data_IF_401019232338
#
_entry.id   IF_401019232338
#
_cell.length_a   1.000
_cell.length_b   1.000
_cell.length_c   1.000
_cell.angle_alpha   90.00
_cell.angle_beta   90.00
_cell.angle_gamma   90.00
#
_symmetry.space_group_name_H-M   'P 1'
#
loop_
_entity.id
_entity.type
_entity.pdbx_description
1 polymer ?
#
# COMPACT_ATOMS: atom_id res chain seq x y z
N UNK A 1 5.77 -13.99 5.41
CA UNK A 1 4.79 -13.27 4.59
C UNK A 1 4.46 -11.96 4.60
N UNK A 2 3.57 -11.30 3.32
CA UNK A 2 3.63 -10.25 3.45
C UNK A 2 2.26 -9.65 3.84
N UNK A 3 1.89 -8.61 4.11
CA UNK A 3 0.53 -7.72 4.72
C UNK A 3 0.49 -6.51 3.71
N UNK A 4 -0.38 -6.45 2.67
CA UNK A 4 -0.68 -5.31 2.00
C UNK A 4 -1.77 -4.04 2.97
N UNK A 5 -1.38 -3.67 3.56
CA UNK A 5 -2.17 -2.17 3.94
C UNK A 5 -2.73 -1.11 3.08
N UNK A 6 -4.19 -1.55 2.53
CA UNK A 6 -4.56 -0.62 1.17
C UNK A 6 -5.64 0.65 1.74
N UNK A 7 -5.25 1.09 1.45
CA UNK A 7 -6.56 2.96 1.92
C UNK A 7 -6.98 3.32 0.90
N UNK A 8 -7.99 4.40 0.81
CA UNK A 8 -8.16 4.69 0.03
C UNK A 8 -8.05 5.66 -1.16
N UNK A 9 -7.78 5.25 -2.44
CA UNK A 9 -6.59 5.67 -3.40
C UNK A 9 -6.65 4.69 -4.85
N UNK A 10 -6.60 5.24 -5.84
CA UNK A 10 -6.87 4.68 -6.78
C UNK A 10 -6.04 3.35 -7.49
N UNK A 11 -4.98 3.69 -6.66
CA UNK A 11 -3.81 2.63 -6.32
C UNK A 11 -4.60 0.93 -6.02
N UNK A 12 -5.77 0.89 -5.09
CA UNK A 12 -6.02 -0.05 -4.57
C UNK A 12 -6.58 -1.13 -5.33
N UNK A 13 -7.25 -0.05 -6.49
CA UNK A 13 -7.80 -1.13 -7.26
C UNK A 13 -7.23 -2.25 -7.60
N UNK A 14 -5.68 -2.16 -7.89
CA UNK A 14 -4.59 -3.21 -8.28
C UNK A 14 -4.41 -3.99 -7.39
N UNK A 15 -4.34 -3.96 -6.33
CA UNK A 15 -4.24 -4.66 -5.14
C UNK A 15 -3.55 -6.29 -5.14
N UNK A 16 -4.60 -7.16 -6.28
CA UNK A 16 -4.21 -7.55 -6.73
C UNK A 16 -3.28 -8.49 -7.33
N UNK A 17 -2.92 -7.67 -7.90
CA UNK A 17 -1.50 -7.62 -9.05
C UNK A 17 -0.54 -7.66 -7.88
N UNK A 18 -0.47 -6.68 -6.90
CA UNK A 18 0.79 -6.94 -5.77
C UNK A 18 0.83 -8.61 -5.14
N UNK A 19 -0.55 -8.81 -4.66
CA UNK A 19 -0.82 -9.91 -4.37
C UNK A 19 -0.50 -11.07 -4.59
N UNK A 20 -0.70 -11.15 -6.26
CA UNK A 20 -0.24 -12.19 -6.79
C UNK A 20 1.39 -12.03 -7.18
N UNK A 21 1.79 -11.06 -7.44
CA UNK A 21 3.11 -11.14 -7.30
C UNK A 21 3.87 -11.82 -6.12
N UNK A 22 3.51 -11.28 -4.99
CA UNK A 22 4.29 -11.90 -3.93
C UNK A 22 4.00 -13.31 -3.67
N UNK A 23 2.42 -13.91 -4.27
CA UNK A 23 2.73 -15.24 -4.28
C UNK A 23 3.14 -16.26 -4.88
N UNK A 24 3.58 -15.56 -6.46
CA UNK A 24 4.30 -16.25 -7.48
C UNK A 24 5.96 -15.97 -6.56
N UNK A 25 6.05 -14.91 -6.00
CA UNK A 25 7.66 -14.99 -5.05
C UNK A 25 7.23 -15.99 -3.80
N UNK A 26 6.23 -17.04 -3.70
CA UNK A 26 6.51 -17.83 -2.52
C UNK A 26 6.51 -17.34 -1.13
N UNK A 27 5.61 -16.51 -1.40
CA UNK A 27 5.16 -15.32 0.03
C UNK A 27 3.68 -15.30 0.10
N UNK A 28 3.16 -16.28 1.53
CA UNK A 28 1.78 -15.92 2.28
C UNK A 28 1.83 -14.46 1.87
N UNK A 29 0.39 -14.01 1.33
CA UNK A 29 -0.15 -12.95 1.30
C UNK A 29 -1.53 -12.73 2.05
N UNK A 30 -1.51 -11.07 2.74
CA UNK A 30 -2.76 -10.99 3.08
C UNK A 30 -2.93 -9.63 2.93
N UNK A 31 -4.39 -9.38 2.29
CA UNK A 31 -4.83 -8.01 2.65
C UNK A 31 -5.28 -7.70 3.55
N UNK A 32 -5.23 -6.25 3.97
CA UNK A 32 -5.35 -5.54 4.84
C UNK A 32 -6.33 -3.94 4.42
N UNK A 33 -7.37 -4.08 4.74
CA UNK A 33 -8.03 -2.85 3.59
C UNK A 33 -8.85 -1.96 4.74
N UNK A 34 -8.62 -0.56 4.67
CA UNK A 34 -9.25 0.19 5.58
C UNK A 34 -10.76 0.39 4.80
N UNK A 35 -11.29 1.11 5.59
CA UNK A 35 -13.17 1.12 5.14
C UNK A 35 -12.89 2.23 4.00
N UNK A 36 -12.32 3.30 3.82
CA UNK A 36 -11.93 4.34 2.55
C UNK A 36 -11.52 3.42 1.50
N UNK A 37 -10.92 2.01 1.10
CA UNK A 37 -10.06 1.20 0.71
C UNK A 37 -11.28 0.38 -0.32
N UNK A 38 -12.38 0.10 0.33
CA UNK A 38 -13.21 -1.06 0.05
C UNK A 38 -14.21 -0.92 -0.77
N UNK A 39 -14.62 0.36 -1.86
CA UNK A 39 -14.73 0.85 -2.52
C UNK A 39 -13.88 0.69 -4.01
N UNK A 40 -12.63 1.03 -3.88
CA UNK A 40 -11.67 0.96 -4.66
C UNK A 40 -11.70 -0.87 -4.96
N UNK A 41 -11.34 -1.91 -4.52
CA UNK A 41 -11.08 -3.42 -4.49
C UNK A 41 -11.98 -3.95 -5.60
N UNK A 42 -10.57 -4.60 -6.01
CA UNK A 42 -10.92 -5.62 -7.04
C UNK A 42 -11.57 -6.67 -6.12
N UNK A 43 -12.56 -6.76 -5.71
CA UNK A 43 -12.95 -7.95 -4.67
C UNK A 43 -12.97 -9.66 -5.37
N UNK A 44 -13.81 -9.57 -6.73
CA UNK A 44 -13.45 -10.96 -7.28
C UNK A 44 -11.84 -11.53 -7.90
N UNK A 45 -11.02 -10.59 -8.12
CA UNK A 45 -9.66 -10.54 -8.24
C UNK A 45 -8.97 -11.34 -6.81
N UNK A 46 -9.25 -10.58 -6.00
CA UNK A 46 -8.60 -11.23 -4.72
C UNK A 46 -9.20 -12.49 -4.41
N UNK A 47 -10.53 -12.66 -5.10
CA UNK A 47 -10.90 -14.05 -4.04
C UNK A 47 -10.49 -14.99 -5.30
N UNK A 48 -10.44 -15.08 -6.19
CA UNK A 48 -9.89 -15.83 -7.75
C UNK A 48 -8.26 -15.99 -6.68
N UNK A 49 -7.50 -15.84 -6.34
CA UNK A 49 -6.25 -15.66 -5.79
C UNK A 49 -6.30 -16.11 -4.07
N UNK A 50 -7.68 -16.49 -3.95
CA UNK A 50 -7.79 -17.17 -2.82
C UNK A 50 -7.03 -16.04 -1.02
N UNK A 51 -6.72 -15.09 -1.28
CA UNK A 51 -6.20 -13.76 -0.62
C UNK A 51 -7.04 -13.66 0.78
N UNK A 52 -6.58 -13.43 1.78
CA UNK A 52 -7.80 -13.19 2.94
C UNK A 52 -7.83 -11.52 2.53
N UNK A 53 -8.97 -10.83 3.13
CA UNK A 53 -8.90 -9.64 2.95
C UNK A 53 -9.45 -9.53 4.32
N UNK A 54 -8.57 -8.65 5.11
CA UNK A 54 -9.19 -8.19 6.11
C UNK A 54 -9.69 -6.73 6.20
N UNK A 55 -10.91 -6.33 6.25
CA UNK A 55 -11.31 -5.30 6.10
C UNK A 55 -12.68 -4.84 7.17
N UNK A 56 -13.12 -5.68 8.19
CA UNK A 56 -13.41 -5.61 9.49
C UNK A 56 -12.61 -5.11 10.67
N UNK A 57 -12.67 -3.87 11.21
CA UNK A 57 -12.32 -3.53 12.66
C UNK A 57 -12.17 -5.01 13.99
N UNK A 58 -10.92 -4.65 14.17
CA UNK A 58 -10.40 -6.05 15.28
C UNK A 58 -11.31 -5.81 16.41
N UNK A 59 -11.41 -6.90 17.08
CA UNK A 59 -12.42 -6.66 18.19
C UNK A 59 -11.39 -6.19 19.57
N UNK A 60 -12.17 -5.92 20.48
CA UNK A 60 -11.95 -5.14 21.47
C UNK A 60 -10.92 -6.24 22.38
N UNK A 61 -9.75 -5.78 23.01
CA UNK A 61 -9.26 -6.53 23.97
C UNK A 61 -8.14 -7.54 23.29
N UNK A 62 -8.28 -7.86 21.74
CA UNK A 62 -7.20 -8.36 21.14
C UNK A 62 -5.60 -7.79 21.07
N UNK A 63 -4.73 -8.29 20.96
CA UNK A 63 -3.29 -8.17 20.75
C UNK A 63 -3.02 -7.23 19.68
N UNK A 64 -2.79 -6.08 19.27
CA UNK A 64 -2.29 -5.80 17.82
C UNK A 64 -1.02 -6.67 17.49
N UNK A 65 -1.06 -6.87 15.47
CA UNK A 65 -0.18 -7.73 15.15
C UNK A 65 -0.18 -7.41 13.89
N UNK A 66 0.28 -5.74 13.47
CA UNK A 66 0.80 -5.22 12.18
C UNK A 66 2.30 -4.92 12.66
N UNK A 67 3.10 -5.40 11.84
CA UNK A 67 4.85 -4.72 11.97
C UNK A 67 4.67 -3.15 11.07
N UNK A 68 5.56 -2.34 12.14
CA UNK A 68 6.10 -1.01 11.11
C UNK A 68 6.22 -1.47 9.59
N UNK A 69 5.60 -0.67 8.45
CA UNK A 69 5.79 -0.92 7.30
C UNK A 69 7.11 -0.96 6.44
N UNK A 70 7.31 -2.23 5.99
CA UNK A 70 8.99 -1.95 5.31
C UNK A 70 8.72 -0.97 4.18
N UNK A 71 7.58 -0.96 3.82
CA UNK A 71 7.29 0.30 2.15
C UNK A 71 6.33 0.75 2.40
N UNK A 72 6.12 2.11 1.88
CA UNK A 72 5.06 3.19 1.85
C UNK A 72 4.99 3.60 0.55
N UNK A 73 3.86 3.30 -0.07
CA UNK A 73 3.19 3.91 -1.83
C UNK A 73 2.83 4.99 -0.93
N UNK A 74 3.26 6.51 -0.83
CA UNK A 74 2.20 7.63 -0.71
C UNK A 74 1.30 7.96 -2.45
N UNK A 75 0.24 7.60 -1.82
CA UNK A 75 -0.73 8.16 -3.07
C UNK A 75 -1.44 9.59 -2.76
N UNK A 76 -1.14 10.57 -3.14
CA UNK A 76 -2.13 11.41 -2.11
C UNK A 76 -2.13 13.11 -3.22
N UNK A 77 -3.01 14.02 -3.16
CA UNK A 77 -3.30 14.72 -3.87
C UNK A 77 -2.11 16.27 -3.26
N UNK A 78 -1.61 16.81 -3.93
CA UNK A 78 -1.06 18.22 -3.61
C UNK A 78 -1.58 19.35 -2.52
N UNK A 79 -3.32 19.48 -2.52
CA UNK A 79 -3.98 19.80 -1.83
C UNK A 79 -3.83 19.14 -0.13
N UNK A 80 -3.93 17.68 0.06
CA UNK A 80 -3.19 17.14 1.18
C UNK A 80 -2.05 16.96 1.80
N UNK A 81 -1.07 16.88 0.75
CA UNK A 81 0.22 17.18 1.13
C UNK A 81 0.54 18.27 1.51
N UNK A 82 -0.13 19.32 1.20
CA UNK A 82 -0.07 20.82 2.34
C UNK A 82 0.28 21.04 3.59
N UNK A 83 -0.76 20.15 3.97
CA UNK A 83 -1.07 19.99 5.36
C UNK A 83 0.25 19.77 6.21
N UNK A 84 0.48 20.56 7.52
CA UNK A 84 1.47 20.73 7.95
C UNK A 84 2.30 19.00 9.03
N UNK A 85 1.25 18.40 8.97
CA UNK A 85 1.40 16.96 9.25
C UNK A 85 1.76 16.19 8.38
N UNK A 86 1.77 16.56 6.81
CA UNK A 86 2.22 15.64 6.10
C UNK A 86 3.99 15.38 5.64
N UNK A 87 4.61 16.28 6.12
CA UNK A 87 6.30 16.28 6.00
C UNK A 87 6.88 15.45 7.65
N UNK A 88 5.87 15.57 8.64
CA UNK A 88 6.40 14.82 10.03
C UNK A 88 5.58 13.54 10.09
N UNK A 89 4.43 13.43 8.98
CA UNK A 89 4.43 11.89 9.13
C UNK A 89 5.56 11.17 8.04
N UNK A 90 6.36 11.49 6.98
CA UNK A 90 6.92 11.19 6.48
C UNK A 90 8.10 10.77 7.02
N UNK A 91 8.97 11.88 7.71
CA UNK A 91 10.28 11.58 8.39
C UNK A 91 9.85 10.58 9.42
N UNK A 92 8.93 10.72 10.22
CA UNK A 92 8.65 9.14 11.24
C UNK A 92 8.73 8.23 10.74
N UNK A 93 7.61 7.85 9.72
CA UNK A 93 8.14 6.68 8.66
C UNK A 93 8.92 6.27 8.08
N UNK A 94 10.04 6.99 7.73
CA UNK A 94 11.33 7.02 7.18
C UNK A 94 12.00 6.32 8.61
N UNK A 95 11.96 7.20 9.57
CA UNK A 95 12.60 6.88 11.11
C UNK A 95 12.85 5.42 11.90
N UNK A 96 11.45 5.31 11.51
CA UNK A 96 10.78 3.95 12.00
C UNK A 96 11.19 2.76 10.67
N UNK A 97 11.93 3.28 9.73
CA UNK A 97 12.51 2.00 8.88
C UNK A 97 12.14 2.08 7.56
N UNK A 98 10.52 2.60 7.46
CA UNK A 98 9.58 2.16 6.29
C UNK A 98 10.44 3.16 4.65
N UNK A 99 10.49 2.23 3.91
CA UNK A 99 10.98 3.05 2.34
C UNK A 99 9.53 3.63 1.78
N UNK A 100 9.83 5.31 1.49
CA UNK A 100 8.66 5.69 0.86
C UNK A 100 9.00 5.62 -0.58
N UNK A 101 8.56 4.76 -1.02
CA UNK A 101 8.44 4.65 -2.70
C UNK A 101 7.61 5.41 -3.82
N UNK A 102 7.98 5.97 -4.28
CA UNK A 102 7.79 6.98 -6.00
C UNK A 102 6.69 5.69 -6.73
N UNK A 103 5.28 6.18 -6.50
CA UNK A 103 4.15 5.26 -7.70
C UNK A 103 4.65 5.76 -8.80
N UNK A 104 5.60 6.64 -9.35
CA UNK A 104 5.59 6.86 -10.92
C UNK A 104 7.05 6.22 -11.53
N UNK A 105 8.15 6.17 -10.10
CA UNK A 105 9.26 5.38 -10.67
C UNK A 105 9.96 4.54 -10.08
N UNK A 106 9.58 4.15 -8.66
CA UNK A 106 9.58 3.11 -7.75
C UNK A 106 10.99 3.51 -7.11
N UNK A 107 11.49 4.94 -7.34
CA UNK A 107 12.53 6.07 -6.61
C UNK A 107 12.20 6.29 -5.48
N UNK A 108 12.83 6.87 -3.73
CA UNK A 108 12.06 7.52 -3.06
C UNK A 108 11.25 8.01 -3.81
N UNK A 109 10.31 8.42 -2.59
CA UNK A 109 8.64 9.33 -3.05
C UNK A 109 9.70 10.63 -3.07
N UNK A 110 8.78 11.12 -3.99
CA UNK A 110 9.27 12.82 -3.90
C UNK A 110 8.56 13.80 -3.86
N UNK A 111 7.70 14.34 -4.51
CA UNK A 111 6.43 14.55 -4.70
C UNK A 111 5.06 14.44 -4.76
N UNK A 112 3.83 14.66 -4.36
CA UNK A 112 2.30 14.80 -4.39
C UNK A 112 2.01 14.81 -5.84
N UNK A 113 0.93 13.80 -5.79
CA UNK A 113 0.11 13.48 -7.55
C UNK A 113 -0.49 14.67 -7.65
N UNK A 114 -0.49 15.20 -9.24
CA UNK A 114 -1.01 15.79 -9.94
C UNK A 114 -2.95 15.60 -10.04
N UNK A 115 -3.50 15.96 -9.53
CA UNK A 115 -5.03 15.99 -9.52
C UNK A 115 -4.95 15.62 -11.13
N UNK A 116 -6.28 14.43 -10.72
CA UNK A 116 -6.57 13.54 -11.96
C UNK A 116 -5.77 12.33 -12.51
N UNK A 117 -4.25 11.99 -12.12
CA UNK A 117 -3.28 11.36 -12.62
C UNK A 117 -3.84 10.22 -11.88
N UNK A 118 -4.17 10.27 -10.71
CA UNK A 118 -4.25 8.77 -10.19
C UNK A 118 -4.75 7.48 -11.18
N UNK A 119 -5.60 7.56 -12.00
CA UNK A 119 -5.85 6.20 -12.62
C UNK A 119 -4.93 6.02 -13.31
N UNK A 120 -4.08 6.89 -14.24
CA UNK A 120 -3.23 6.63 -14.92
C UNK A 120 -2.00 5.99 -14.31
N UNK A 121 -1.45 6.40 -12.77
CA UNK A 121 -0.31 6.06 -12.30
C UNK A 121 -0.78 4.94 -11.69
N UNK A 122 -1.75 4.82 -11.44
CA UNK A 122 -2.04 2.82 -10.66
C UNK A 122 -2.23 2.35 -11.57
N UNK A 123 -2.69 2.66 -12.79
CA UNK A 123 -2.59 1.64 -14.08
C UNK A 123 -1.08 1.13 -14.59
N UNK A 124 -0.22 1.96 -14.43
CA UNK A 124 1.62 1.73 -14.63
C UNK A 124 2.27 1.85 -13.31
N UNK A 125 1.50 1.30 -12.40
CA UNK A 125 2.11 1.05 -11.23
C UNK A 125 3.17 -0.13 -10.82
N UNK A 126 4.21 -0.50 -11.39
CA UNK A 126 4.89 -1.57 -10.57
C UNK A 126 5.09 -2.02 -9.17
N UNK A 127 4.22 -2.94 -8.94
CA UNK A 127 4.05 -3.48 -7.88
C UNK A 127 5.43 -4.39 -7.16
N UNK A 128 6.23 -4.46 -8.18
CA UNK A 128 7.90 -5.15 -8.18
C UNK A 128 8.66 -3.88 -6.81
N UNK A 129 8.37 -2.53 -7.27
CA UNK A 129 9.00 -1.44 -6.16
C UNK A 129 8.38 -1.73 -5.16
N UNK A 130 7.39 -2.22 -4.45
CA UNK A 130 7.34 -1.98 -3.03
C UNK A 130 7.34 -3.09 -2.48
N UNK A 131 7.15 -4.34 -3.33
CA UNK A 131 7.38 -5.98 -2.83
C UNK A 131 8.84 -6.39 -2.49
N UNK A 132 9.62 -6.17 -3.60
CA UNK A 132 10.37 -7.06 -4.21
C UNK A 132 12.38 -6.42 -2.96
N UNK A 133 11.61 -4.76 -2.28
CA UNK A 133 12.72 -4.54 -1.82
C UNK A 133 12.91 -4.86 -0.34
N UNK A 134 12.47 -6.25 -0.23
CA UNK A 134 13.06 -6.92 1.51
C UNK A 134 14.82 -6.96 1.16
N UNK A 135 14.96 -6.14 2.43
CA UNK A 135 16.60 -6.90 2.60
C UNK A 135 16.50 -8.37 2.72
N UNK A 136 17.67 -8.73 1.65
CA UNK A 136 17.61 -10.75 1.90
C UNK A 136 18.48 -10.77 3.08
N UNK A 137 17.38 -11.60 4.00
CA UNK A 137 17.66 -12.01 5.27
C UNK A 137 18.99 -13.01 5.49
#
# INVERSE_FOLDING_TARGET
>A
MIVLVVTGAPLARHAHLGAALARAAGHPVTVVATAAAGPWLDHDALACLEVPVLDRHRPPGTAKRLPVPDAVVPFVSRSLAGHPAWPRSLTMLREAGARLVDPRTGGPWDEPLESGSGDAVAAAFDWGWAIGAQPLS
#
